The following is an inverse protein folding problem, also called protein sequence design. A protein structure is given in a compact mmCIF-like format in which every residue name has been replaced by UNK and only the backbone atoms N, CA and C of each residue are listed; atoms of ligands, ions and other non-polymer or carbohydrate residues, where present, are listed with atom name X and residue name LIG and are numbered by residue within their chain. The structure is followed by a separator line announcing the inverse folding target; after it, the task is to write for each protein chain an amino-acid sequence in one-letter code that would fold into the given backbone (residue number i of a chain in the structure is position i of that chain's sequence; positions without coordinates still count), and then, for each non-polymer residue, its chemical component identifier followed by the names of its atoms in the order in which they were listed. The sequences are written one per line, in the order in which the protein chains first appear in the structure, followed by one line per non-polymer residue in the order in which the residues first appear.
data_IF_667625673095
#
_entry.id   IF_667625673095
#
_cell.length_a   1.000
_cell.length_b   1.000
_cell.length_c   1.000
_cell.angle_alpha   90.00
_cell.angle_beta   90.00
_cell.angle_gamma   90.00
#
_symmetry.space_group_name_H-M   'P 1'
#
loop_
_entity.id
_entity.type
_entity.pdbx_description
1 polymer ?
#
# COMPACT_ATOMS: atom_id res chain seq x y z
N UNK A 1 -5.42 9.92 -3.23
CA UNK A 1 -5.11 9.62 -4.90
C UNK A 1 -5.93 7.52 -4.69
N UNK A 2 -6.74 7.75 -5.49
CA UNK A 2 -8.00 6.90 -5.50
C UNK A 2 -7.38 5.31 -6.00
N UNK A 3 -7.26 4.62 -5.93
CA UNK A 3 -7.17 3.50 -6.27
C UNK A 3 -8.39 2.70 -7.00
N UNK A 4 -8.31 3.05 -8.76
CA UNK A 4 -9.40 2.51 -9.51
C UNK A 4 -9.28 0.80 -9.83
N UNK A 5 -10.55 0.22 -9.11
CA UNK A 5 -10.26 -1.18 -10.26
C UNK A 5 -11.20 -1.19 -11.34
N UNK A 6 -10.84 -1.92 -12.09
CA UNK A 6 -10.85 -1.97 -13.38
C UNK A 6 -12.42 -2.34 -13.82
N UNK A 7 -13.87 -1.40 -13.28
CA UNK A 7 -14.90 -1.64 -13.89
C UNK A 7 -16.10 -0.58 -13.25
N UNK A 8 -15.04 0.93 -13.03
CA UNK A 8 -15.46 2.37 -12.80
C UNK A 8 -16.56 2.49 -11.86
N UNK A 9 -17.17 1.35 -10.96
CA UNK A 9 -18.01 1.89 -9.59
C UNK A 9 -17.31 2.24 -8.71
N UNK A 10 -17.40 3.58 -8.36
CA UNK A 10 -16.69 3.59 -6.84
C UNK A 10 -17.55 2.66 -5.72
N UNK A 11 -17.03 1.90 -5.11
CA UNK A 11 -17.48 0.78 -4.63
C UNK A 11 -17.57 1.63 -3.00
N UNK A 12 -18.92 2.01 -2.84
CA UNK A 12 -19.64 2.82 -1.74
C UNK A 12 -19.28 1.53 -0.29
N UNK A 13 -18.48 1.89 0.61
CA UNK A 13 -18.71 0.84 1.38
C UNK A 13 -19.76 0.23 1.94
N UNK A 14 -20.45 -0.17 1.01
CA UNK A 14 -21.98 -0.32 1.80
C UNK A 14 -22.12 -1.37 2.53
N UNK A 15 -22.61 -1.60 3.92
CA UNK A 15 -23.23 -2.21 4.89
C UNK A 15 -24.61 -1.95 4.90
N UNK A 16 -25.58 -3.09 4.24
CA UNK A 16 -26.96 -3.46 4.50
C UNK A 16 -27.61 -3.42 5.52
N UNK A 17 -28.24 -2.61 6.63
CA UNK A 17 -28.50 -2.70 8.07
C UNK A 17 -29.49 -4.01 7.88
N UNK A 18 -30.30 -4.40 6.53
CA UNK A 18 -31.57 -5.33 6.66
C UNK A 18 -30.91 -6.71 6.51
N UNK A 19 -29.42 -6.96 6.67
CA UNK A 19 -29.08 -8.20 6.38
C UNK A 19 -29.17 -8.95 7.84
N UNK A 20 -29.48 -7.70 8.98
CA UNK A 20 -29.52 -8.56 10.75
C UNK A 20 -30.66 -8.02 11.29
N UNK A 21 -30.72 -9.37 12.14
CA UNK A 21 -32.25 -9.51 12.85
C UNK A 21 -32.54 -7.76 13.86
N UNK A 22 -30.82 -7.38 14.27
CA UNK A 22 -30.93 -5.92 14.64
C UNK A 22 -30.35 -5.14 13.62
N UNK A 23 -32.06 -4.69 12.86
CA UNK A 23 -31.48 -3.81 11.98
C UNK A 23 -31.22 -2.67 12.04
N UNK A 24 -31.96 -2.01 13.17
CA UNK A 24 -32.22 -0.59 13.53
C UNK A 24 -30.95 -0.30 14.40
N UNK A 25 -30.08 -1.05 15.34
CA UNK A 25 -29.17 -0.67 15.56
C UNK A 25 -27.39 -0.87 14.59
N UNK A 26 -27.90 -1.65 13.78
CA UNK A 26 -27.13 -1.87 12.33
C UNK A 26 -27.15 -0.96 11.82
N UNK A 27 -28.75 -0.10 11.48
CA UNK A 27 -28.03 1.43 11.26
C UNK A 27 -28.29 2.33 11.66
N UNK A 28 -28.04 2.38 13.03
CA UNK A 28 -27.49 3.92 13.47
C UNK A 28 -25.67 3.89 13.76
N UNK A 29 -25.36 2.22 14.02
CA UNK A 29 -23.86 2.18 13.81
C UNK A 29 -23.42 2.36 12.36
N UNK A 30 -23.87 1.94 11.42
CA UNK A 30 -23.88 2.38 9.67
C UNK A 30 -23.70 4.21 9.66
N UNK A 31 -24.76 4.51 9.74
CA UNK A 31 -25.04 6.25 9.85
C UNK A 31 -23.79 6.68 10.64
N UNK A 32 -23.31 6.91 11.72
CA UNK A 32 -22.22 6.82 12.31
C UNK A 32 -20.77 6.56 11.78
N UNK A 33 -20.74 5.59 10.81
CA UNK A 33 -19.44 4.98 9.87
C UNK A 33 -18.89 5.76 9.02
N UNK A 34 -20.25 6.16 8.38
CA UNK A 34 -20.84 7.03 6.68
C UNK A 34 -20.49 8.24 7.31
N UNK A 35 -20.92 9.06 8.11
CA UNK A 35 -20.48 10.20 8.38
C UNK A 35 -18.78 10.25 8.92
N UNK A 36 -18.71 9.05 9.50
CA UNK A 36 -17.14 9.25 10.44
C UNK A 36 -16.09 9.46 8.64
N UNK A 37 -16.42 8.45 8.06
CA UNK A 37 -15.83 8.40 6.92
C UNK A 37 -15.74 9.71 6.04
N UNK A 38 -16.93 10.40 6.03
CA UNK A 38 -16.99 11.40 5.22
C UNK A 38 -16.33 12.63 5.65
N UNK A 39 -15.98 12.50 7.63
CA UNK A 39 -15.17 13.69 7.94
C UNK A 39 -14.08 13.41 8.34
N UNK A 40 -13.79 12.08 7.72
CA UNK A 40 -12.18 11.71 7.52
C UNK A 40 -11.65 11.36 6.43
N UNK A 41 -10.51 11.26 6.17
CA UNK A 41 -9.92 10.70 5.07
C UNK A 41 -9.60 9.57 5.40
N UNK A 42 -10.43 8.43 5.66
CA UNK A 42 -10.05 7.40 5.97
C UNK A 42 -9.31 6.15 4.34
N UNK A 43 -8.66 5.49 5.44
CA UNK A 43 -7.82 4.45 4.38
C UNK A 43 -8.68 3.61 4.32
N UNK A 44 -8.76 2.94 2.83
CA UNK A 44 -9.40 1.31 2.67
C UNK A 44 -9.73 0.57 3.78
N UNK A 45 -8.46 0.48 3.95
CA UNK A 45 -8.14 -0.47 5.40
C UNK A 45 -9.09 -0.01 6.72
N UNK A 46 -8.65 1.21 7.24
CA UNK A 46 -9.46 1.59 8.37
C UNK A 46 -11.19 1.29 8.23
N UNK A 47 -11.68 1.90 6.83
CA UNK A 47 -12.86 1.20 6.29
C UNK A 47 -13.74 0.14 6.32
N UNK A 48 -12.70 -0.76 5.74
CA UNK A 48 -12.70 -2.06 6.23
C UNK A 48 -12.92 -2.62 7.66
N UNK A 49 -11.89 -1.90 8.48
CA UNK A 49 -12.01 -2.27 9.75
C UNK A 49 -13.44 -1.88 10.93
N UNK A 50 -13.96 -0.94 10.20
CA UNK A 50 -15.43 -0.36 10.85
C UNK A 50 -16.66 -1.19 10.43
N UNK A 51 -16.64 -1.42 9.29
CA UNK A 51 -17.38 -2.60 8.62
C UNK A 51 -17.74 -3.76 8.87
N UNK A 52 -16.39 -4.60 9.32
CA UNK A 52 -16.10 -5.93 10.21
C UNK A 52 -16.63 -5.55 11.25
N UNK A 53 -15.93 -4.75 12.33
CA UNK A 53 -16.36 -4.76 13.41
C UNK A 53 -18.27 -4.26 14.08
N UNK A 54 -18.87 -3.68 12.93
CA UNK A 54 -20.63 -3.48 12.69
C UNK A 54 -20.68 -4.57 12.49
N UNK A 55 -20.45 -5.54 11.54
CA UNK A 55 -20.88 -6.65 10.52
C UNK A 55 -20.74 -7.76 12.29
N UNK A 56 -19.84 -8.07 13.20
CA UNK A 56 -19.58 -8.68 13.71
C UNK A 56 -20.27 -8.62 15.26
N UNK A 57 -20.37 -7.47 15.30
CA UNK A 57 -20.94 -7.32 16.89
C UNK A 57 -22.34 -7.01 16.78
N UNK A 58 -23.20 -6.40 15.43
CA UNK A 58 -24.58 -7.09 15.06
C UNK A 58 -24.92 -8.69 14.97
N UNK A 59 -23.79 -9.44 14.19
CA UNK A 59 -23.72 -11.01 14.08
C UNK A 59 -23.92 -11.58 15.85
N UNK A 60 -23.40 -10.94 16.53
CA UNK A 60 -23.36 -11.46 17.80
C UNK A 60 -24.60 -11.13 18.83
N UNK A 61 -25.33 -9.75 18.61
CA UNK A 61 -26.69 -9.32 19.04
C UNK A 61 -27.79 -10.36 18.31
N UNK A 62 -27.54 -10.39 17.06
CA UNK A 62 -28.74 -11.38 16.53
C UNK A 62 -28.65 -13.07 17.47
N UNK A 63 -27.05 -13.44 17.97
CA UNK A 63 -27.34 -14.63 17.99
C UNK A 63 -27.04 -15.10 19.73
N UNK A 64 -27.26 -13.70 20.32
CA UNK A 64 -27.10 -13.88 21.87
C UNK A 64 -27.69 -13.03 22.77
N UNK A 65 -28.56 -11.55 21.70
CA UNK A 65 -28.99 -10.69 22.60
C UNK A 65 -30.57 -11.26 22.50
N UNK A 66 -31.79 -11.35 23.36
CA UNK A 66 -32.64 -11.51 23.64
C UNK A 66 -33.65 -10.13 23.06
N UNK A 67 -34.59 -10.54 21.98
CA UNK A 67 -35.36 -9.74 21.12
C UNK A 67 -34.36 -8.10 20.41
N UNK A 68 -33.37 -8.99 19.90
CA UNK A 68 -32.39 -8.15 18.88
C UNK A 68 -33.06 -7.20 18.25
N UNK A 69 -34.44 -7.50 17.65
CA UNK A 69 -34.93 -6.72 16.59
C UNK A 69 -35.09 -5.20 17.33
N UNK A 70 -35.22 -5.16 18.70
CA UNK A 70 -35.46 -3.86 19.45
C UNK A 70 -34.29 -3.41 20.05
N UNK A 71 -32.79 -3.80 19.50
CA UNK A 71 -32.12 -3.51 20.04
C UNK A 71 -31.66 -1.91 19.54
N UNK A 72 -31.27 -0.66 19.97
CA UNK A 72 -31.04 0.85 19.45
C UNK A 72 -29.45 1.45 20.91
N UNK A 73 -28.73 2.27 19.96
CA UNK A 73 -27.95 2.65 21.08
C UNK A 73 -28.51 3.54 21.75
N UNK A 74 -30.22 3.68 21.70
CA UNK A 74 -30.76 4.96 22.28
C UNK A 74 -31.11 4.80 23.68
N UNK A 75 -31.85 3.25 23.22
CA UNK A 75 -32.27 2.35 24.61
C UNK A 75 -32.07 1.30 25.45
N UNK A 76 -32.43 1.75 26.45
CA UNK A 76 -31.73 1.13 27.79
C UNK A 76 -31.97 -0.56 27.42
N UNK A 77 -33.15 -0.93 27.06
CA UNK A 77 -33.20 -2.24 26.74
C UNK A 77 -33.42 -3.05 24.94
N UNK A 78 -32.40 -3.91 24.51
CA UNK A 78 -32.24 -4.72 25.28
C UNK A 78 -30.31 -3.81 26.21
N UNK A 79 -29.89 -4.77 27.01
CA UNK A 79 -28.45 -4.41 27.51
C UNK A 79 -27.39 -4.38 26.59
N UNK A 80 -27.31 -3.53 26.06
CA UNK A 80 -25.92 -3.68 25.01
C UNK A 80 -24.39 -3.00 25.22
N UNK A 81 -24.44 -2.36 26.04
CA UNK A 81 -23.50 -2.46 27.14
C UNK A 81 -22.74 -3.87 27.90
N UNK A 82 -23.55 -4.61 28.11
CA UNK A 82 -23.78 -6.25 28.68
C UNK A 82 -23.09 -6.49 27.11
N UNK A 83 -23.93 -6.56 25.80
CA UNK A 83 -23.53 -7.43 24.94
C UNK A 83 -22.12 -7.18 24.24
N UNK A 84 -21.64 -5.90 24.29
CA UNK A 84 -20.28 -5.11 24.07
C UNK A 84 -19.11 -5.60 25.01
N UNK A 85 -19.57 -5.55 26.32
CA UNK A 85 -18.66 -6.15 27.16
C UNK A 85 -18.31 -7.88 27.07
N UNK A 86 -19.33 -8.63 26.73
CA UNK A 86 -19.01 -10.04 26.46
C UNK A 86 -18.87 -10.22 25.28
N UNK A 87 -19.08 -9.90 24.39
CA UNK A 87 -18.23 -9.71 22.70
C UNK A 87 -17.22 -9.28 23.10
N UNK A 88 -16.79 -8.17 23.12
CA UNK A 88 -15.32 -8.35 23.62
C UNK A 88 -14.43 -9.08 24.20
N UNK A 89 -14.95 -9.98 25.45
CA UNK A 89 -14.54 -10.79 26.35
C UNK A 89 -14.05 -12.09 25.48
N UNK A 90 -14.96 -12.63 24.04
CA UNK A 90 -14.88 -13.58 23.40
C UNK A 90 -14.14 -12.97 22.14
N UNK A 91 -13.71 -11.59 21.90
CA UNK A 91 -13.16 -12.02 20.61
C UNK A 91 -12.27 -12.39 20.38
N UNK A 92 -10.83 -12.20 21.37
CA UNK A 92 -9.78 -12.98 20.92
C UNK A 92 -9.98 -14.17 20.42
N UNK A 93 -10.71 -15.06 21.14
CA UNK A 93 -10.68 -16.85 20.85
C UNK A 93 -10.88 -16.85 19.56
N UNK A 94 -11.14 -16.08 18.66
CA UNK A 94 -11.28 -16.16 17.55
C UNK A 94 -10.02 -15.53 16.38
N UNK A 95 -8.89 -15.17 17.14
CA UNK A 95 -7.75 -14.67 16.43
C UNK A 95 -6.28 -15.36 17.09
N UNK A 96 -5.36 -15.41 16.57
CA UNK A 96 -4.07 -15.69 16.84
C UNK A 96 -3.50 -15.37 17.92
N UNK A 97 -2.86 -15.95 18.89
CA UNK A 97 -2.32 -15.15 19.97
C UNK A 97 -1.19 -13.73 19.57
N UNK A 98 -1.91 -12.94 20.49
CA UNK A 98 -0.93 -11.39 20.41
C UNK A 98 -1.35 -10.90 18.97
N UNK A 99 -2.78 -10.93 19.03
CA UNK A 99 -3.45 -10.05 17.67
C UNK A 99 -4.05 -9.11 17.86
N UNK A 100 -3.39 -8.26 17.01
CA UNK A 100 -4.47 -6.85 17.49
C UNK A 100 -5.73 -5.94 17.19
N UNK A 101 -6.32 -7.33 16.11
CA UNK A 101 -7.12 -7.28 15.70
C UNK A 101 -8.75 -6.99 16.61
N UNK A 102 -8.66 -7.90 17.78
CA UNK A 102 -9.84 -7.60 18.54
C UNK A 102 -10.03 -6.42 19.17
N UNK A 103 -9.02 -5.77 19.57
CA UNK A 103 -8.96 -4.43 20.30
C UNK A 103 -9.14 -3.21 19.13
N UNK A 104 -8.74 -3.68 17.67
CA UNK A 104 -8.97 -2.51 16.86
C UNK A 104 -10.46 -3.10 16.62
N UNK A 105 -11.51 -3.93 16.70
CA UNK A 105 -12.37 -3.76 16.17
C UNK A 105 -13.29 -3.33 17.06
N UNK A 106 -12.92 -3.27 18.65
CA UNK A 106 -13.66 -3.25 20.02
C UNK A 106 -13.47 -1.39 20.10
N UNK A 107 -12.27 -0.94 19.56
CA UNK A 107 -12.29 0.15 19.51
C UNK A 107 -12.88 1.20 18.38
N UNK A 108 -12.94 0.35 17.29
CA UNK A 108 -13.79 1.45 16.18
C UNK A 108 -15.27 1.08 16.82
N UNK A 109 -16.04 0.54 17.41
CA UNK A 109 -16.92 0.63 18.31
C UNK A 109 -17.45 1.52 18.83
N UNK A 110 -16.38 1.52 19.70
CA UNK A 110 -16.28 2.57 20.85
C UNK A 110 -16.39 3.69 20.21
N UNK A 111 -14.94 3.96 19.04
CA UNK A 111 -15.19 5.81 18.12
C UNK A 111 -16.59 5.86 17.91
N UNK A 112 -17.34 5.10 17.30
CA UNK A 112 -18.87 4.89 16.27
C UNK A 112 -19.86 5.65 17.75
N UNK A 113 -19.42 4.64 19.05
CA UNK A 113 -20.67 5.51 19.52
C UNK A 113 -20.20 6.57 20.60
N UNK A 114 -18.86 7.00 21.14
CA UNK A 114 -18.43 7.85 21.35
C UNK A 114 -19.07 9.48 20.26
N UNK A 115 -18.45 9.01 19.29
CA UNK A 115 -19.31 10.13 18.44
C UNK A 115 -20.54 10.15 18.22
N UNK A 116 -21.64 9.05 18.34
CA UNK A 116 -23.08 9.23 18.51
C UNK A 116 -23.41 10.08 19.64
N UNK A 117 -22.30 9.65 20.73
CA UNK A 117 -23.18 10.60 22.51
C UNK A 117 -22.67 12.13 22.06
N UNK A 118 -21.79 12.61 21.43
CA UNK A 118 -21.31 13.79 21.18
C UNK A 118 -22.20 14.41 20.43
N UNK A 119 -23.27 13.60 19.75
CA UNK A 119 -24.54 14.38 18.94
C UNK A 119 -25.70 14.99 19.93
N UNK A 120 -26.36 16.44 20.23
CA UNK A 120 -27.27 16.19 20.98
C UNK A 120 -27.94 15.24 20.96
N UNK A 121 -28.82 15.87 19.45
CA UNK A 121 -30.00 14.81 18.92
C UNK A 121 -30.21 13.26 18.78
N UNK A 122 -29.09 12.34 18.87
CA UNK A 122 -28.60 11.44 18.60
C UNK A 122 -28.90 10.78 20.28
N UNK A 123 -29.83 10.12 20.58
CA UNK A 123 -29.87 9.60 22.42
C UNK A 123 -29.03 8.28 21.98
N UNK A 124 -27.92 7.85 23.60
CA UNK A 124 -27.37 6.98 23.78
C UNK A 124 -27.45 6.57 24.88
N UNK A 125 -28.09 5.55 25.43
CA UNK A 125 -27.98 5.06 26.31
C UNK A 125 -27.11 5.28 27.58
N UNK A 126 -27.78 5.20 28.41
CA UNK A 126 -26.40 5.60 30.03
C UNK A 126 -25.15 4.61 30.13
N UNK A 127 -25.98 3.37 30.23
CA UNK A 127 -24.50 2.08 30.23
C UNK A 127 -23.97 2.04 28.79
N UNK A 128 -24.20 2.22 27.54
CA UNK A 128 -23.56 2.68 26.15
C UNK A 128 -22.21 3.69 26.59
N UNK A 129 -23.08 4.72 27.57
CA UNK A 129 -22.01 6.04 27.50
C UNK A 129 -20.78 5.46 28.44
N UNK A 130 -21.27 4.79 29.35
CA UNK A 130 -20.31 4.66 30.47
C UNK A 130 -19.47 3.57 29.88
N UNK A 131 -20.01 2.63 29.18
CA UNK A 131 -19.13 1.84 28.65
C UNK A 131 -18.00 2.85 27.47
N UNK A 132 -18.26 3.19 26.78
CA UNK A 132 -17.86 4.14 26.07
C UNK A 132 -16.69 5.44 26.45
N UNK A 133 -17.11 5.56 27.89
CA UNK A 133 -15.93 6.05 28.60
C UNK A 133 -15.16 5.57 28.81
N UNK A 134 -15.09 4.09 29.82
CA UNK A 134 -14.17 3.17 30.43
C UNK A 134 -13.27 2.62 29.88
N UNK A 135 -12.29 2.04 30.46
CA UNK A 135 -11.26 1.22 29.27
C UNK A 135 -11.92 -0.20 28.66
N UNK A 136 -11.75 -0.11 27.03
CA UNK A 136 -11.71 -1.09 26.06
C UNK A 136 -12.04 -2.93 27.16
N UNK A 137 -11.20 -2.90 27.70
CA UNK A 137 -10.60 -4.43 28.51
C UNK A 137 -9.78 -5.09 28.59
N UNK A 138 -9.69 -4.62 26.36
CA UNK A 138 -8.46 -5.28 25.95
C UNK A 138 -7.10 -4.81 25.48
N UNK A 139 -6.23 -5.49 26.00
CA UNK A 139 -4.68 -4.83 25.74
C UNK A 139 -4.62 -5.28 24.47
N UNK A 140 -4.30 -4.58 23.27
CA UNK A 140 -3.32 -4.83 22.14
C UNK A 140 -2.40 -5.50 22.41
N UNK A 141 -2.44 -6.75 21.16
CA UNK A 141 -1.86 -7.69 21.12
C UNK A 141 -0.32 -7.09 20.95
N UNK A 142 1.13 -7.00 21.41
CA UNK A 142 1.69 -7.24 20.82
C UNK A 142 2.22 -7.54 19.31
N UNK A 143 2.46 -6.90 18.56
CA UNK A 143 2.92 -7.47 16.67
C UNK A 143 4.73 -7.73 17.03
N UNK A 144 5.11 -8.56 17.50
CA UNK A 144 6.37 -8.87 17.47
C UNK A 144 6.46 -8.71 15.73
N UNK A 145 7.26 -7.64 15.39
CA UNK A 145 7.98 -7.40 14.09
C UNK A 145 8.69 -8.66 13.71
N UNK A 146 8.28 -9.59 12.99
CA UNK A 146 8.16 -10.71 12.05
C UNK A 146 9.77 -9.57 11.62
N UNK A 147 10.89 -10.08 12.20
CA UNK A 147 12.25 -9.80 11.34
C UNK A 147 12.79 -11.07 10.68
N UNK A 148 11.61 -11.22 9.61
CA UNK A 148 11.88 -12.03 8.65
C UNK A 148 13.19 -11.80 7.72
N UNK A 149 13.71 -10.80 7.98
CA UNK A 149 15.09 -10.11 8.00
C UNK A 149 15.97 -10.15 8.53
N UNK A 150 17.28 -11.33 9.16
CA UNK A 150 18.39 -11.26 9.83
C UNK A 150 19.00 -9.56 9.40
N UNK A 151 19.91 -9.06 10.52
CA UNK A 151 21.23 -8.51 10.74
C UNK A 151 21.44 -8.42 8.85
N UNK A 152 22.03 -9.04 9.14
CA UNK A 152 23.01 -10.03 7.52
C UNK A 152 22.31 -9.75 6.51
N UNK A 153 21.19 -10.24 6.38
CA UNK A 153 20.21 -10.16 5.21
C UNK A 153 19.92 -8.43 4.64
N UNK A 154 19.34 -7.88 5.80
CA UNK A 154 19.47 -6.63 5.58
C UNK A 154 20.34 -5.69 5.34
N UNK A 155 22.00 -6.27 5.33
CA UNK A 155 23.15 -6.11 5.12
C UNK A 155 23.16 -5.94 3.85
N UNK A 156 23.01 -7.36 3.74
CA UNK A 156 23.82 -7.96 2.28
C UNK A 156 22.26 -7.22 0.85
N UNK A 157 21.59 -7.00 1.46
CA UNK A 157 20.21 -6.11 0.73
C UNK A 157 20.42 -4.72 0.28
N UNK A 158 21.11 -3.94 1.18
CA UNK A 158 21.54 -2.69 1.14
C UNK A 158 23.21 -2.97 -0.01
N UNK A 159 24.00 -3.38 0.63
CA UNK A 159 25.27 -3.55 0.00
C UNK A 159 25.10 -4.05 -1.86
N UNK A 160 23.66 -5.00 -1.79
CA UNK A 160 23.58 -5.01 -3.69
C UNK A 160 22.85 -3.85 -4.14
N UNK A 161 21.96 -3.36 -3.24
CA UNK A 161 21.56 -2.09 -3.96
C UNK A 161 22.05 -0.60 -4.08
N UNK A 162 23.10 -0.45 -3.57
CA UNK A 162 24.67 -0.09 -3.79
C UNK A 162 25.25 -0.51 -4.99
N UNK A 163 25.70 -1.78 -5.30
CA UNK A 163 26.31 -2.45 -6.06
C UNK A 163 25.54 -2.27 -7.46
N UNK A 164 24.36 -2.24 -7.13
CA UNK A 164 23.08 -1.78 -8.88
C UNK A 164 22.96 -0.63 -8.73
N UNK A 165 22.89 0.37 -8.00
CA UNK A 165 22.94 1.73 -7.96
C UNK A 165 24.81 1.89 -8.95
N UNK A 166 25.34 1.94 -8.60
CA UNK A 166 26.59 1.80 -9.23
C UNK A 166 26.55 1.54 -10.81
N UNK A 167 26.17 0.44 -11.35
CA UNK A 167 26.01 -0.68 -12.08
C UNK A 167 25.52 0.33 -13.06
N UNK A 168 24.13 0.85 -12.23
CA UNK A 168 23.33 2.19 -13.15
C UNK A 168 23.65 2.74 -13.80
N UNK A 169 24.46 3.73 -12.97
CA UNK A 169 24.98 5.16 -13.00
C UNK A 169 26.17 4.75 -14.19
N UNK A 170 26.37 3.69 -14.15
CA UNK A 170 28.11 3.96 -15.19
C UNK A 170 27.56 3.24 -16.26
N UNK A 171 26.27 2.33 -16.40
CA UNK A 171 25.23 2.25 -17.89
C UNK A 171 25.11 3.47 -18.09
N UNK A 172 24.28 4.16 -17.16
CA UNK A 172 23.61 5.39 -17.65
C UNK A 172 24.64 6.30 -18.74
N UNK A 173 26.03 6.81 -17.82
CA UNK A 173 26.81 7.22 -18.31
C UNK A 173 27.66 6.73 -19.26
N UNK A 174 27.97 5.09 -19.30
CA UNK A 174 28.37 5.02 -20.79
C UNK A 174 27.66 5.08 -22.15
N UNK A 175 26.66 5.02 -21.94
CA UNK A 175 25.22 5.38 -22.86
C UNK A 175 25.00 6.85 -23.64
N UNK A 176 25.41 7.65 -22.65
CA UNK A 176 25.21 9.18 -23.23
C UNK A 176 26.92 8.93 -23.88
N UNK A 177 27.64 8.98 -22.91
CA UNK A 177 29.26 8.78 -23.78
C UNK A 177 29.31 8.07 -24.81
N UNK A 178 28.40 6.94 -24.96
CA UNK A 178 28.47 6.37 -26.73
C UNK A 178 27.61 7.37 -27.56
N UNK A 179 26.49 8.00 -26.62
CA UNK A 179 25.52 8.99 -28.03
C UNK A 179 26.37 10.14 -28.63
N UNK A 180 26.81 10.42 -27.39
CA UNK A 180 28.14 11.43 -27.91
C UNK A 180 28.84 11.26 -29.00
N UNK A 181 29.52 10.09 -29.18
CA UNK A 181 30.20 9.58 -30.37
C UNK A 181 29.58 9.67 -31.41
N UNK A 182 27.98 9.67 -31.81
CA UNK A 182 27.13 9.34 -32.80
C UNK A 182 26.81 10.44 -33.52
N UNK A 183 25.96 10.23 -34.86
CA UNK A 183 25.66 10.99 -35.34
C UNK A 183 24.22 10.74 -35.98
N UNK A 184 23.78 11.42 -36.85
CA UNK A 184 22.69 11.20 -37.55
C UNK A 184 21.98 9.76 -38.36
N UNK A 185 21.58 9.19 -38.09
CA UNK A 185 21.80 7.49 -38.61
C UNK A 185 21.60 7.73 -39.80
N UNK A 186 20.29 8.63 -40.34
CA UNK A 186 20.03 8.63 -41.92
C UNK A 186 21.31 9.14 -42.32
N UNK A 187 22.34 9.84 -42.11
CA UNK A 187 23.65 10.29 -42.98
C UNK A 187 25.17 9.23 -42.48
N UNK A 188 24.76 8.78 -41.73
CA UNK A 188 26.00 7.32 -41.08
C UNK A 188 26.07 6.11 -40.77
N UNK A 189 24.48 5.94 -40.77
CA UNK A 189 23.78 4.77 -40.92
C UNK A 189 23.43 3.78 -39.70
N UNK A 190 22.18 3.26 -40.46
CA UNK A 190 21.06 2.39 -38.98
C UNK A 190 21.80 1.18 -38.31
N UNK A 191 23.11 0.84 -38.56
CA UNK A 191 23.29 -0.36 -38.18
C UNK A 191 24.56 -0.07 -37.01
N UNK A 192 25.02 1.36 -36.52
CA UNK A 192 25.61 1.35 -35.76
C UNK A 192 24.86 1.72 -34.31
N UNK A 193 25.38 1.26 -32.98
CA UNK A 193 24.66 1.63 -32.04
C UNK A 193 24.81 3.14 -31.51
N UNK A 194 25.79 3.57 -31.57
CA UNK A 194 26.18 5.04 -31.28
C UNK A 194 25.37 5.92 -31.60
N UNK A 195 24.76 5.71 -33.08
CA UNK A 195 23.97 6.99 -34.18
C UNK A 195 22.86 7.02 -33.60
N UNK A 196 22.21 5.44 -33.39
CA UNK A 196 20.75 5.24 -33.21
C UNK A 196 20.62 5.59 -31.46
N UNK A 197 21.60 5.49 -30.41
CA UNK A 197 22.02 6.40 -29.29
C UNK A 197 21.44 8.04 -29.20
N UNK A 198 22.88 8.38 -30.18
CA UNK A 198 22.43 9.82 -30.50
C UNK A 198 21.08 10.39 -31.21
N UNK A 199 20.65 9.34 -31.74
CA UNK A 199 18.97 9.95 -32.50
C UNK A 199 18.12 10.16 -31.61
N UNK A 200 17.75 9.01 -30.53
CA UNK A 200 17.45 8.94 -29.19
C UNK A 200 17.69 10.13 -28.47
N UNK A 201 18.77 10.04 -27.79
CA UNK A 201 19.17 11.30 -27.34
C UNK A 201 19.08 12.76 -27.92
N UNK A 202 18.76 13.02 -28.60
CA UNK A 202 19.07 14.06 -29.32
C UNK A 202 16.89 14.68 -29.52
N UNK A 203 16.53 13.27 -29.63
CA UNK A 203 15.43 13.47 -29.81
C UNK A 203 15.15 13.66 -31.40
N UNK A 204 15.86 13.34 -32.39
CA UNK A 204 15.82 13.98 -33.43
C UNK A 204 14.93 12.51 -34.69
N UNK A 205 14.89 11.52 -33.77
CA UNK A 205 14.06 10.47 -34.31
C UNK A 205 13.01 9.59 -33.30
N UNK A 206 12.12 9.62 -33.78
CA UNK A 206 11.35 8.40 -32.43
C UNK A 206 11.60 7.02 -33.09
N UNK A 207 11.20 6.19 -31.42
CA UNK A 207 12.17 5.22 -31.38
C UNK A 207 10.98 3.93 -32.84
N UNK A 208 9.35 4.63 -33.06
CA UNK A 208 8.90 4.33 -34.07
C UNK A 208 9.78 4.18 -35.58
N UNK A 209 9.89 5.33 -35.83
CA UNK A 209 10.56 5.67 -37.35
C UNK A 209 11.92 5.04 -37.00
N UNK A 210 12.77 4.56 -36.11
CA UNK A 210 13.79 4.10 -35.91
C UNK A 210 13.79 2.75 -36.13
N UNK A 211 12.39 1.89 -35.40
CA UNK A 211 12.23 0.63 -35.66
C UNK A 211 11.96 0.40 -37.31
N UNK A 212 11.24 1.39 -38.41
CA UNK A 212 11.05 1.31 -39.27
C UNK A 212 12.26 1.06 -40.59
N UNK A 213 13.16 2.12 -40.21
CA UNK A 213 14.76 2.07 -40.64
C UNK A 213 15.70 0.68 -40.42
N UNK A 214 15.05 0.11 -39.21
CA UNK A 214 16.18 -0.94 -38.90
C UNK A 214 15.61 -2.33 -39.47
N UNK A 215 16.92 -3.40 -40.48
CA UNK A 215 16.79 -4.17 -40.68
C UNK A 215 15.56 -5.66 -40.53
N UNK A 216 15.11 -6.06 -41.15
CA UNK A 216 14.26 -7.01 -40.61
C UNK A 216 15.79 -8.60 -39.55
N UNK A 217 14.81 -9.39 -38.91
CA UNK A 217 15.71 -10.26 -38.13
C UNK A 217 16.98 -10.80 -38.59
N UNK A 218 16.88 -11.53 -39.88
CA UNK A 218 17.69 -12.00 -40.60
C UNK A 218 18.98 -11.34 -41.16
N UNK A 219 18.38 -10.22 -41.92
CA UNK A 219 19.62 -8.91 -41.97
C UNK A 219 20.26 -8.03 -40.87
N UNK A 220 20.13 -8.13 -39.62
CA UNK A 220 20.35 -7.66 -38.72
C UNK A 220 21.61 -7.62 -38.24
N UNK A 221 22.39 -6.36 -38.15
CA UNK A 221 24.20 -6.12 -37.79
C UNK A 221 24.29 -6.74 -36.94
N UNK A 222 25.40 -7.38 -36.95
CA UNK A 222 26.38 -8.15 -35.79
C UNK A 222 26.12 -6.87 -34.45
N UNK A 223 26.97 -5.73 -34.77
CA UNK A 223 25.80 -4.88 -33.42
C UNK A 223 25.31 -5.03 -32.85
N UNK A 224 24.32 -4.85 -33.26
CA UNK A 224 22.80 -4.77 -33.17
C UNK A 224 22.36 -6.34 -32.33
N UNK A 225 22.64 -7.25 -32.91
CA UNK A 225 22.16 -8.65 -32.20
C UNK A 225 23.29 -8.33 -31.30
N UNK A 226 24.46 -8.63 -30.80
CA UNK A 226 25.06 -8.24 -29.55
C UNK A 226 24.72 -7.53 -28.20
N UNK A 227 23.48 -6.51 -28.71
CA UNK A 227 22.75 -5.71 -27.44
C UNK A 227 22.03 -6.94 -26.98
N UNK A 228 21.18 -7.82 -27.95
CA UNK A 228 19.61 -8.68 -27.43
C UNK A 228 20.14 -9.64 -26.16
N UNK A 229 18.98 -9.78 -26.05
CA UNK A 229 19.30 -10.99 -24.41
C UNK A 229 19.17 -12.26 -25.56
N UNK A 230 19.95 -13.82 -24.60
CA UNK A 230 20.02 -14.32 -25.47
C UNK A 230 19.10 -15.01 -25.59
N UNK A 231 18.24 -16.27 -26.67
CA UNK A 231 17.03 -16.41 -26.92
C UNK A 231 15.77 -15.34 -27.08
N UNK A 232 16.28 -13.97 -27.73
CA UNK A 232 15.31 -12.97 -28.17
C UNK A 232 14.58 -13.87 -29.23
N UNK A 233 13.17 -13.76 -29.86
CA UNK A 233 12.65 -14.26 -30.80
C UNK A 233 12.42 -13.29 -31.41
N UNK A 234 12.92 -13.98 -33.23
CA UNK A 234 12.78 -13.31 -34.00
C UNK A 234 11.93 -11.71 -34.40
N UNK A 235 10.61 -12.13 -33.76
CA UNK A 235 9.44 -10.94 -34.25
C UNK A 235 9.47 -9.97 -33.24
N UNK A 236 10.49 -10.50 -32.16
CA UNK A 236 10.71 -9.26 -31.25
C UNK A 236 11.87 -8.67 -30.75
N UNK A 237 12.72 -8.89 -31.95
CA UNK A 237 14.45 -8.49 -32.34
C UNK A 237 14.07 -7.02 -32.60
N UNK A 238 13.57 -6.35 -33.32
CA UNK A 238 13.74 -4.64 -33.65
C UNK A 238 13.16 -3.86 -31.88
N UNK A 239 12.16 -4.68 -31.40
CA UNK A 239 12.03 -4.13 -30.44
C UNK A 239 12.66 -4.65 -28.81
N UNK A 240 13.66 -5.47 -28.96
CA UNK A 240 14.72 -5.47 -28.36
C UNK A 240 15.76 -4.71 -28.08
N UNK A 241 16.05 -4.42 -29.58
CA UNK A 241 16.92 -3.49 -29.45
C UNK A 241 16.66 -2.36 -29.40
N UNK A 242 15.53 -1.64 -29.46
CA UNK A 242 15.27 -0.27 -29.03
C UNK A 242 14.95 0.17 -27.23
N UNK A 243 14.10 -1.29 -26.64
CA UNK A 243 14.35 -1.63 -25.08
C UNK A 243 15.22 -1.35 -24.62
N UNK A 244 16.65 -1.72 -25.10
CA UNK A 244 18.27 -1.84 -25.27
C UNK A 244 18.10 -0.72 -25.02
N UNK A 245 18.51 0.12 -26.56
CA UNK A 245 18.95 1.31 -26.45
C UNK A 245 18.30 2.63 -25.42
N UNK A 246 17.11 2.98 -25.37
CA UNK A 246 16.15 3.48 -24.09
C UNK A 246 16.80 3.28 -22.88
N UNK A 247 17.26 1.93 -22.87
CA UNK A 247 17.90 1.59 -21.22
C UNK A 247 19.80 1.96 -20.85
N UNK A 248 20.25 2.30 -22.29
CA UNK A 248 21.05 2.48 -22.30
C UNK A 248 21.46 4.18 -21.82
N UNK A 249 20.42 4.89 -21.89
CA UNK A 249 20.31 6.06 -21.35
C UNK A 249 19.28 6.85 -20.73
N UNK A 250 18.30 6.08 -20.33
CA UNK A 250 17.11 6.28 -19.09
C UNK A 250 17.28 5.24 -17.76
N UNK A 251 17.12 5.59 -16.73
CA UNK A 251 16.16 4.73 -15.84
C UNK A 251 14.86 3.68 -16.17
N UNK A 252 15.23 2.33 -15.83
CA UNK A 252 14.23 2.18 -16.07
C UNK A 252 13.28 1.35 -14.65
N UNK A 253 11.92 1.18 -14.75
CA UNK A 253 11.08 0.53 -13.40
C UNK A 253 12.21 -0.54 -12.43
N UNK A 254 12.92 -1.15 -13.43
CA UNK A 254 13.52 -2.69 -12.27
C UNK A 254 14.53 -1.73 -11.65
N UNK A 255 15.23 -0.67 -12.55
CA UNK A 255 16.61 -0.38 -11.62
C UNK A 255 16.07 0.66 -10.48
N UNK A 256 15.14 0.97 -10.35
CA UNK A 256 14.39 2.05 -9.29
C UNK A 256 14.11 1.17 -8.16
N UNK A 257 14.21 0.06 -8.03
CA UNK A 257 14.09 -0.74 -6.85
C UNK A 257 15.13 -0.63 -5.87
N UNK A 258 16.60 -0.44 -6.57
CA UNK A 258 17.46 -0.25 -5.61
C UNK A 258 17.48 1.15 -5.08
N UNK A 259 17.00 2.43 -5.56
CA UNK A 259 16.56 3.70 -5.22
C UNK A 259 15.79 3.14 -4.14
N UNK A 260 14.48 2.48 -4.28
CA UNK A 260 13.58 2.37 -3.41
C UNK A 260 14.28 1.91 -1.74
N UNK A 261 15.15 0.82 -2.27
CA UNK A 261 16.27 0.68 -0.95
C UNK A 261 16.44 1.48 -0.11
N UNK A 262 17.56 2.08 -1.37
CA UNK A 262 18.21 3.08 -0.90
C UNK A 262 17.54 4.35 0.16
N UNK A 263 16.48 4.65 -0.51
CA UNK A 263 15.85 5.66 0.49
C UNK A 263 14.99 5.00 1.71
N UNK A 264 14.59 4.03 1.72
CA UNK A 264 13.91 3.76 3.13
C UNK A 264 15.07 4.12 4.56
N UNK A 265 14.56 4.81 5.70
CA UNK A 265 15.11 5.11 6.51
C UNK A 265 15.72 3.87 7.22
N UNK A 266 17.24 3.39 7.28
CA UNK A 266 17.65 2.37 7.30
C UNK A 266 17.08 2.85 9.09
N UNK A 267 17.00 1.56 9.89
CA UNK A 267 16.59 1.70 11.53
C UNK A 267 17.41 2.20 11.90
N UNK A 268 18.84 1.66 11.46
CA UNK A 268 20.29 1.74 11.53
C UNK A 268 20.28 3.41 12.04
N UNK A 269 20.17 4.16 11.54
CA UNK A 269 20.41 5.52 11.09
C UNK A 269 19.59 6.08 11.91
N UNK A 270 18.19 5.73 12.68
CA UNK A 270 17.26 6.19 13.71
C UNK A 270 17.39 5.61 14.64
N UNK A 271 17.94 4.44 15.25
CA UNK A 271 18.59 3.87 16.35
C UNK A 271 19.67 5.28 16.89
N UNK A 272 20.73 5.13 15.87
CA UNK A 272 21.99 6.09 15.82
C UNK A 272 21.57 7.33 16.41
N UNK A 273 20.41 8.38 15.22
CA UNK A 273 20.03 9.61 15.63
C UNK A 273 19.34 9.60 17.03
N UNK A 274 18.52 8.39 17.60
CA UNK A 274 17.92 8.62 18.90
C UNK A 274 18.66 8.58 20.20
N UNK A 275 19.66 7.52 20.16
CA UNK A 275 21.16 7.51 20.32
C UNK A 275 22.25 8.75 21.12
N UNK A 276 22.30 9.66 19.73
CA UNK A 276 22.81 10.67 19.81
C UNK A 276 21.96 12.13 20.76
N UNK A 277 20.67 11.97 20.14
CA UNK A 277 19.69 12.63 20.93
C UNK A 277 19.62 12.73 22.29
N UNK A 278 19.74 11.53 22.94
CA UNK A 278 20.05 10.95 24.50
C UNK A 278 21.27 11.33 25.16
N UNK A 279 22.60 11.64 24.21
CA UNK A 279 23.48 11.71 24.71
C UNK A 279 23.88 13.43 24.99
N UNK A 280 22.84 14.39 24.42
CA UNK A 280 23.26 15.96 24.68
C UNK A 280 21.95 16.52 25.39
N UNK A 281 21.42 15.54 25.84
CA UNK A 281 20.12 15.98 27.11
C UNK A 281 20.11 15.58 28.41
N UNK A 282 21.40 15.43 28.89
CA UNK A 282 21.52 15.33 30.34
C UNK A 282 23.14 15.85 30.62
N UNK A 283 22.87 17.47 31.34
CA UNK A 283 23.18 18.13 32.35
C UNK A 283 22.90 19.67 32.32
N UNK A 284 22.30 20.60 33.02
CA UNK A 284 21.73 20.06 34.76
C UNK A 284 20.43 20.13 34.50
#
# INVERSE_FOLDING_TARGET
MTGLTADGRQQSPSLNPADFTCSHLAGELADEWVEKAASATLSATAAALYRQAITLFCGHVDAHVPHAVKASLGEPEPDLAYALTDWTRLLPAAYGAGSRVPAALAGKLRILITRRAEHPDRPVAAGLRHWASGHVGLRGGQTQELDEFTRADKKELVKTAWSDHLAITARIRRGWELAATGKDPAEDGWDRPANLLWAIANEAWTCKEIAEHLPGWHEMPPSLREVMPPGTLPQFGKRMVLRHLVRQLFPHNLDLHSYRILRLPTRAEVVEATAGARAYGASP
#
